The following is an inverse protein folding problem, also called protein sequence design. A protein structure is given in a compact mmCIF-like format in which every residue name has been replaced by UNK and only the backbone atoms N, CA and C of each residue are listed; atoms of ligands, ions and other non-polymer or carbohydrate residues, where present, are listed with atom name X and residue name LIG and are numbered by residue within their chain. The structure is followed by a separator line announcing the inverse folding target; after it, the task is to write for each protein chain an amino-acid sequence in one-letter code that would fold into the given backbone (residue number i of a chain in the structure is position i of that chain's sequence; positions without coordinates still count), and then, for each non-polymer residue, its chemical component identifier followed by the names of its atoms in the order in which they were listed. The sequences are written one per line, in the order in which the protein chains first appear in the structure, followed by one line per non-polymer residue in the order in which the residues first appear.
data_IF_528114983083
#
_entry.id   IF_528114983083
#
_cell.length_a   1.000
_cell.length_b   1.000
_cell.length_c   1.000
_cell.angle_alpha   90.00
_cell.angle_beta   90.00
_cell.angle_gamma   90.00
#
_symmetry.space_group_name_H-M   'P 1'
#
loop_
_entity.id
_entity.type
_entity.pdbx_description
1 polymer ?
#
# COMPACT_ATOMS: atom_id res chain seq x y z
N UNK A 1 -10.66 -0.24 -9.21
CA UNK A 1 -10.36 0.89 -8.36
C UNK A 1 -8.53 0.71 -7.25
N UNK A 2 -7.74 1.65 -7.41
CA UNK A 2 -6.80 1.14 -6.18
C UNK A 2 -6.78 2.08 -5.04
N UNK A 3 -6.85 1.48 -3.75
CA UNK A 3 -6.89 2.25 -2.76
C UNK A 3 -5.44 2.29 -2.14
N UNK A 4 -4.81 2.91 -1.63
CA UNK A 4 -3.57 3.48 -1.13
C UNK A 4 -4.03 3.17 0.79
N UNK A 5 -3.07 2.41 1.61
CA UNK A 5 -3.16 2.12 2.93
C UNK A 5 -2.03 1.95 3.53
N UNK A 6 -1.57 2.77 4.48
CA UNK A 6 -0.72 2.64 5.44
C UNK A 6 -0.69 1.47 6.45
N UNK A 7 0.56 0.68 6.69
CA UNK A 7 0.38 -0.26 7.77
C UNK A 7 1.80 0.23 8.54
N UNK A 8 1.46 0.61 9.75
CA UNK A 8 2.41 0.85 10.70
C UNK A 8 3.29 -0.63 11.26
N UNK A 9 4.60 -0.62 10.93
CA UNK A 9 5.58 -1.57 11.23
C UNK A 9 5.98 -1.28 12.41
N UNK A 10 5.96 -2.27 13.39
CA UNK A 10 5.63 -2.10 15.28
C UNK A 10 6.88 -1.56 15.83
N UNK A 11 8.45 -2.41 14.30
CA UNK A 11 9.41 -2.34 14.68
C UNK A 11 10.40 -0.75 14.54
N UNK A 12 9.50 0.27 13.86
CA UNK A 12 10.22 1.68 14.13
C UNK A 12 9.46 2.95 13.92
N UNK A 13 7.88 3.01 13.75
CA UNK A 13 7.08 3.79 13.95
C UNK A 13 7.50 4.30 12.22
N UNK A 14 7.58 4.16 11.21
CA UNK A 14 7.70 3.45 9.90
C UNK A 14 6.36 3.13 9.17
N UNK A 15 5.75 4.47 8.47
CA UNK A 15 4.39 3.81 7.56
C UNK A 15 4.97 3.71 6.43
N UNK A 16 4.61 1.89 5.71
CA UNK A 16 4.97 1.49 4.77
C UNK A 16 3.36 1.39 4.35
N UNK A 17 3.16 2.25 3.21
CA UNK A 17 2.13 2.30 2.02
C UNK A 17 2.01 1.04 1.23
N UNK A 18 1.02 0.40 1.32
CA UNK A 18 0.48 -0.43 0.38
C UNK A 18 -0.62 0.14 -0.33
N UNK A 19 -0.53 -0.42 -1.65
CA UNK A 19 -1.76 -0.72 -2.69
C UNK A 19 -2.50 -1.54 -2.76
N UNK A 20 -3.82 -1.47 -2.41
CA UNK A 20 -4.84 -2.24 -2.36
C UNK A 20 -5.73 -2.30 -3.50
N UNK A 21 -5.98 -3.39 -3.98
CA UNK A 21 -7.38 -3.57 -5.41
C UNK A 21 -8.54 -3.09 -4.14
N UNK A 22 -9.29 -2.91 -4.55
CA UNK A 22 -10.61 -1.98 -3.49
C UNK A 22 -11.59 -3.18 -4.22
N UNK A 23 -11.07 -4.24 -4.68
CA UNK A 23 -12.34 -5.33 -5.26
C UNK A 23 -12.18 -6.69 -4.75
N UNK A 24 -11.20 -6.90 -3.76
CA UNK A 24 -10.29 -7.95 -2.96
C UNK A 24 -10.15 -6.61 -2.14
N UNK A 25 -11.26 -6.92 -0.83
CA UNK A 25 -10.87 -6.36 0.24
C UNK A 25 -9.74 -7.06 1.21
N UNK A 26 -8.90 -6.02 1.16
CA UNK A 26 -7.88 -6.29 2.13
C UNK A 26 -6.50 -6.87 1.27
N UNK A 27 -6.62 -7.10 0.01
CA UNK A 27 -5.41 -7.98 -0.30
C UNK A 27 -4.27 -6.63 -1.28
N UNK A 28 -3.51 -6.80 -0.83
CA UNK A 28 -2.06 -5.87 -1.67
C UNK A 28 -1.97 -6.44 -2.72
N UNK A 29 -1.17 -5.57 -3.61
CA UNK A 29 -1.14 -5.94 -4.79
C UNK A 29 0.70 -6.74 -4.60
N UNK A 30 1.19 -7.00 -3.38
CA UNK A 30 2.63 -7.58 -3.30
C UNK A 30 1.99 -8.77 -2.28
N UNK A 31 1.22 -9.31 -2.17
CA UNK A 31 0.35 -10.40 -1.12
C UNK A 31 0.20 -10.58 -0.35
N UNK A 32 0.31 -8.96 0.14
CA UNK A 32 0.10 -8.97 1.75
C UNK A 32 -1.05 -8.70 2.08
N UNK A 33 -1.73 -9.18 3.44
CA UNK A 33 -2.89 -9.26 3.67
C UNK A 33 -2.66 -8.02 4.77
N UNK A 34 -2.99 -6.96 4.66
CA UNK A 34 -3.37 -5.66 5.47
C UNK A 34 -4.08 -5.74 6.91
N UNK A 35 -4.07 -5.38 7.85
CA UNK A 35 -4.75 -6.14 9.16
C UNK A 35 -5.34 -4.49 9.18
N UNK A 36 -6.98 -4.69 8.87
CA UNK A 36 -7.71 -4.28 8.89
C UNK A 36 -8.11 -2.94 10.33
N UNK A 37 -7.40 -3.69 11.34
CA UNK A 37 -8.04 -3.08 13.02
C UNK A 37 -6.48 -2.25 13.33
N UNK A 38 -5.79 -2.10 12.56
CA UNK A 38 -4.57 -1.37 12.86
C UNK A 38 -4.53 0.02 12.00
N UNK A 39 -5.56 0.99 12.66
CA UNK A 39 -5.47 2.41 12.39
C UNK A 39 -4.16 2.69 13.17
N UNK A 40 -3.34 3.32 11.66
CA UNK A 40 -1.88 3.97 12.48
C UNK A 40 -1.82 4.86 12.77
N UNK A 41 -1.74 5.27 14.51
CA UNK A 41 -1.79 6.69 14.76
C UNK A 41 -1.75 8.23 13.94
N UNK A 42 -1.89 9.08 14.08
CA UNK A 42 -1.67 10.03 13.06
C UNK A 42 -0.55 10.51 13.38
N UNK A 43 0.51 10.35 12.18
CA UNK A 43 2.18 10.23 12.11
C UNK A 43 1.98 12.29 12.91
N UNK A 44 3.02 11.91 13.86
CA UNK A 44 3.53 13.13 15.11
C UNK A 44 4.43 13.94 14.35
N UNK A 45 5.26 13.18 13.41
CA UNK A 45 6.27 14.02 12.63
C UNK A 45 6.81 13.45 11.13
N UNK A 46 6.29 14.07 10.23
CA UNK A 46 7.07 13.48 8.76
C UNK A 46 8.26 12.48 8.64
N UNK A 47 7.89 11.61 9.41
CA UNK A 47 9.00 9.90 8.97
C UNK A 47 8.60 9.96 7.54
N UNK A 48 9.35 9.79 6.59
CA UNK A 48 9.27 9.62 5.34
C UNK A 48 8.57 8.70 4.87
N UNK A 49 7.88 8.87 4.08
CA UNK A 49 6.03 8.37 3.54
C UNK A 49 7.45 6.57 2.81
N UNK A 50 7.20 5.55 3.54
CA UNK A 50 7.71 4.64 2.30
C UNK A 50 6.84 3.88 1.71
N UNK A 51 7.07 3.91 0.77
CA UNK A 51 6.01 3.10 -0.43
C UNK A 51 6.28 1.06 -0.72
N UNK A 52 5.82 0.49 -0.82
CA UNK A 52 5.73 -1.08 -1.18
C UNK A 52 5.84 -1.20 -2.36
N UNK A 53 7.53 -1.48 -2.41
CA UNK A 53 8.12 -1.04 -4.51
C UNK A 53 7.00 -1.91 -4.91
N UNK A 54 6.85 -3.47 -4.49
CA UNK A 54 6.11 -4.27 -5.49
C UNK A 54 4.93 -3.85 -5.65
N UNK A 55 3.89 -3.32 -4.60
CA UNK A 55 2.48 -2.50 -4.49
C UNK A 55 3.45 -1.42 -6.06
N UNK A 56 4.05 -0.84 -5.98
CA UNK A 56 4.18 0.14 -6.66
C UNK A 56 4.48 -0.30 -8.53
N UNK A 57 5.50 -1.03 -8.32
CA UNK A 57 5.59 -1.77 -10.08
C UNK A 57 4.39 -2.31 -10.40
N UNK A 58 3.89 -3.17 -9.28
CA UNK A 58 2.14 -4.32 -9.91
C UNK A 58 1.58 -2.94 -10.48
N UNK A 59 1.04 -1.88 -9.72
CA UNK A 59 0.29 -0.40 -10.31
C UNK A 59 0.90 -0.33 -11.77
N UNK A 60 1.84 -0.15 -11.44
CA UNK A 60 2.73 0.62 -12.96
C UNK A 60 2.45 -0.36 -14.27
N UNK A 61 3.07 -1.91 -13.96
CA UNK A 61 2.52 -3.17 -14.89
C UNK A 61 1.21 -2.82 -15.11
N UNK A 62 0.22 -2.45 -14.50
CA UNK A 62 -1.15 -2.90 -14.41
C UNK A 62 -1.63 -1.11 -15.45
N UNK A 63 -1.28 -0.61 -15.54
CA UNK A 63 -1.64 0.99 -16.08
C UNK A 63 -0.93 0.66 -17.09
N UNK A 64 0.37 0.23 -17.45
CA UNK A 64 1.14 -0.29 -18.77
C UNK A 64 -0.01 -1.42 -19.97
N UNK A 65 -0.16 -1.91 -19.11
CA UNK A 65 -1.12 -2.84 -19.60
C UNK A 65 -2.61 -2.54 -20.26
N UNK A 66 -2.59 -1.55 -19.49
CA UNK A 66 -4.04 -0.43 -19.81
C UNK A 66 -3.72 0.12 -21.15
N UNK A 67 -2.81 0.42 -21.60
CA UNK A 67 -2.58 1.36 -22.54
C UNK A 67 -1.78 0.00 -24.04
N UNK A 68 -2.23 -0.80 -24.37
CA UNK A 68 -1.95 -1.25 -25.77
C UNK A 68 -3.11 -0.91 -26.79
N UNK A 69 -3.33 -0.43 -27.64
CA UNK A 69 -3.93 -0.33 -28.49
C UNK A 69 -3.99 -1.38 -29.41
#
# INVERSE_FOLDING_TARGET
MYEMRAESSAERGHLLWHVIAKDTTLSTLCGSLLNPGHVPPPAIEPSADHYCAACMHAVRAQTEAVAEP
#
